data_IF_491776309028
#
_entry.id   IF_491776309028
#
_cell.length_a   1.000
_cell.length_b   1.000
_cell.length_c   1.000
_cell.angle_alpha   90.00
_cell.angle_beta   90.00
_cell.angle_gamma   90.00
#
_symmetry.space_group_name_H-M   'P 1'
#
loop_
_entity.id
_entity.type
_entity.pdbx_description
1 polymer ?
#
# COMPACT_ATOMS: atom_id res chain seq x y z
N UNK A 1 17.92 -2.73 -0.83
CA UNK A 1 18.00 -3.77 0.47
C UNK A 1 16.29 -4.42 0.68
N UNK A 2 16.17 -5.48 0.91
CA UNK A 2 14.40 -6.10 1.36
C UNK A 2 14.84 -6.00 3.07
N UNK A 3 13.83 -6.07 3.12
CA UNK A 3 13.99 -6.26 4.78
C UNK A 3 12.50 -7.14 5.16
N UNK A 4 13.87 -8.79 6.03
CA UNK A 4 12.63 -9.35 6.53
C UNK A 4 12.24 -9.38 8.03
N UNK A 5 10.54 -9.98 7.82
CA UNK A 5 9.89 -9.99 8.79
C UNK A 5 9.52 -10.40 9.16
N UNK A 6 8.75 -11.34 10.59
CA UNK A 6 8.21 -12.28 11.08
C UNK A 6 6.46 -11.95 10.54
N UNK A 7 6.09 -13.23 10.47
CA UNK A 7 4.93 -12.74 10.66
C UNK A 7 4.08 -13.29 12.10
N UNK A 8 3.17 -12.67 12.03
CA UNK A 8 2.21 -12.66 13.28
C UNK A 8 0.78 -12.82 13.15
N UNK A 9 0.14 -13.84 13.88
CA UNK A 9 -1.22 -14.40 13.27
C UNK A 9 -1.84 -14.11 14.82
N UNK A 10 -2.93 -13.58 14.04
CA UNK A 10 -4.65 -13.59 15.62
C UNK A 10 -4.81 -14.61 15.82
N UNK A 11 -5.73 -14.77 16.78
CA UNK A 11 -6.49 -16.11 17.12
C UNK A 11 -7.74 -16.34 16.22
N UNK A 12 -8.21 -15.07 15.76
CA UNK A 12 -9.06 -15.29 14.48
C UNK A 12 -8.98 -15.79 12.99
N UNK A 13 -7.59 -15.98 13.05
CA UNK A 13 -6.74 -16.52 11.77
C UNK A 13 -6.36 -15.34 10.54
N UNK A 14 -6.50 -14.09 11.02
CA UNK A 14 -5.19 -13.16 10.30
C UNK A 14 -4.27 -12.84 10.34
N UNK A 15 -3.13 -12.40 9.92
CA UNK A 15 -2.05 -12.24 9.71
C UNK A 15 -1.51 -10.90 10.26
N UNK A 16 -0.52 -10.42 10.89
CA UNK A 16 -0.34 -9.38 10.86
C UNK A 16 1.53 -9.38 10.06
N UNK A 17 2.05 -8.40 9.70
CA UNK A 17 3.69 -7.82 8.95
C UNK A 17 3.91 -6.57 9.38
N UNK A 18 4.73 -6.50 10.41
CA UNK A 18 5.15 -5.06 10.42
C UNK A 18 6.07 -4.24 9.24
N UNK A 19 5.33 -3.16 8.83
CA UNK A 19 6.14 -2.50 7.89
C UNK A 19 7.73 -1.70 8.83
N UNK A 20 8.17 -1.45 7.66
CA UNK A 20 9.68 -0.83 7.94
C UNK A 20 8.95 0.37 8.33
N UNK A 21 9.96 0.73 9.40
CA UNK A 21 9.62 2.33 10.19
C UNK A 21 10.06 3.43 9.30
N UNK A 22 11.25 3.33 8.38
CA UNK A 22 11.32 4.51 8.27
C UNK A 22 10.51 4.32 6.55
N UNK A 23 10.19 3.46 6.36
CA UNK A 23 8.73 3.69 5.16
C UNK A 23 7.79 4.26 5.32
N UNK A 24 7.06 3.77 6.45
CA UNK A 24 5.92 4.07 6.94
C UNK A 24 6.06 5.69 7.74
N UNK A 25 7.34 6.17 7.78
CA UNK A 25 7.75 7.60 8.27
C UNK A 25 7.84 8.42 6.82
N UNK A 26 8.47 8.18 6.07
CA UNK A 26 8.28 8.44 4.95
C UNK A 26 6.99 9.05 4.20
N UNK A 27 5.92 8.01 4.70
CA UNK A 27 4.67 8.30 3.77
C UNK A 27 3.67 9.02 4.95
N UNK A 28 4.08 8.91 6.13
CA UNK A 28 3.42 10.00 6.75
C UNK A 28 2.03 8.76 7.62
N UNK A 29 2.45 7.61 7.84
CA UNK A 29 1.39 6.66 7.71
C UNK A 29 1.47 6.79 9.69
N UNK A 30 -0.04 7.01 10.23
CA UNK A 30 -0.05 6.82 11.53
C UNK A 30 -0.90 5.53 12.23
N UNK A 31 -1.16 5.70 13.59
CA UNK A 31 -2.09 5.12 14.38
C UNK A 31 -3.73 4.67 12.88
N UNK A 32 -4.02 3.88 12.85
CA UNK A 32 -5.63 4.11 12.06
C UNK A 32 -5.15 4.74 10.24
N UNK A 33 -4.06 4.94 9.73
CA UNK A 33 -4.06 4.81 8.48
C UNK A 33 -4.65 3.70 7.71
N UNK A 34 -5.06 3.50 6.58
CA UNK A 34 -5.53 2.68 5.77
C UNK A 34 -4.51 3.09 4.20
N UNK A 35 -4.09 1.91 4.25
CA UNK A 35 -3.52 1.15 3.13
C UNK A 35 -3.74 0.42 1.96
N UNK A 36 -3.67 0.33 1.03
CA UNK A 36 -3.75 -0.89 0.01
C UNK A 36 -2.91 -1.97 0.15
N UNK A 37 -3.69 -2.94 0.22
CA UNK A 37 -2.75 -4.31 0.08
C UNK A 37 -2.99 -4.86 -1.22
N UNK A 38 -2.81 -5.22 -2.55
CA UNK A 38 -3.20 -6.15 -3.64
C UNK A 38 -1.97 -7.30 -3.55
N UNK A 39 -2.54 -8.24 -4.25
CA UNK A 39 -1.68 -9.06 -4.78
C UNK A 39 -1.44 -9.22 -5.90
N UNK A 40 -0.03 -9.26 -6.50
CA UNK A 40 0.25 -8.97 -7.71
C UNK A 40 0.10 -10.65 -8.79
N UNK A 41 0.40 -10.47 -9.59
CA UNK A 41 0.54 -11.62 -11.27
C UNK A 41 1.48 -12.75 -10.51
N UNK A 42 2.42 -11.73 -9.96
CA UNK A 42 3.86 -13.36 -9.39
C UNK A 42 3.68 -13.69 -7.91
N UNK A 43 2.42 -13.15 -7.26
CA UNK A 43 1.61 -13.61 -6.22
C UNK A 43 2.62 -12.97 -5.08
N UNK A 44 2.91 -11.59 -5.17
CA UNK A 44 3.33 -10.58 -4.43
C UNK A 44 2.25 -9.91 -3.77
N UNK A 45 2.80 -9.54 -2.47
CA UNK A 45 1.92 -8.13 -2.12
C UNK A 45 2.71 -7.20 -2.29
N UNK A 46 1.55 -6.18 -2.85
CA UNK A 46 1.74 -4.62 -2.98
C UNK A 46 1.36 -3.79 -1.95
N UNK A 47 2.00 -3.21 -1.21
CA UNK A 47 1.17 -2.13 -0.34
C UNK A 47 1.96 -0.68 -0.72
N UNK A 48 0.28 -0.29 -1.39
CA UNK A 48 0.08 1.09 -1.78
C UNK A 48 -0.21 2.10 -0.71
N UNK A 49 0.66 3.05 0.05
CA UNK A 49 0.26 3.75 1.47
C UNK A 49 -0.34 5.51 0.51
N UNK A 50 -0.78 5.06 -0.59
CA UNK A 50 -1.49 6.45 -0.95
C UNK A 50 -3.01 5.73 -2.00
N UNK A 51 -3.39 5.18 -1.37
CA UNK A 51 -4.65 4.34 -1.51
C UNK A 51 -6.23 5.42 -1.60
N UNK A 52 -5.60 6.41 -1.08
CA UNK A 52 -6.81 7.28 -0.78
C UNK A 52 -6.74 8.58 -1.79
N UNK A 53 -5.63 8.83 -2.21
CA UNK A 53 -5.33 9.76 -3.40
C UNK A 53 -6.02 9.92 -4.49
N UNK A 54 -7.25 10.29 -4.93
CA UNK A 54 -7.68 10.66 -5.57
C UNK A 54 -6.60 10.42 -7.11
N UNK A 55 -6.48 9.69 -7.88
CA UNK A 55 -5.31 10.03 -9.28
C UNK A 55 -6.22 11.28 -10.07
N UNK A 56 -5.37 12.10 -10.26
CA UNK A 56 -4.75 13.44 -10.44
C UNK A 56 -5.86 13.28 -11.68
N UNK A 57 -7.10 14.87 -11.85
CA UNK A 57 -7.72 14.50 -13.02
C UNK A 57 -6.94 14.69 -14.42
N UNK A 58 -7.31 13.35 -15.37
CA UNK A 58 -6.50 13.78 -16.70
C UNK A 58 -7.27 14.23 -17.56
N UNK A 59 -6.67 15.51 -17.85
CA UNK A 59 -7.36 16.16 -19.34
C UNK A 59 -6.70 15.73 -20.33
N UNK A 60 -7.58 15.88 -21.69
CA UNK A 60 -7.34 15.08 -22.84
C UNK A 60 -7.81 16.53 -23.51
N UNK A 61 -7.40 16.86 -24.37
CA UNK A 61 -7.62 17.66 -25.69
C UNK A 61 -7.79 17.07 -26.66
N UNK A 62 -9.28 17.34 -27.25
CA UNK A 62 -10.05 16.31 -28.25
C UNK A 62 -10.06 17.61 -29.05
N UNK A 63 -9.04 17.44 -30.72
CA UNK A 63 -9.22 17.89 -31.58
C UNK A 63 -10.69 17.70 -32.53
N UNK A 64 -11.44 18.75 -32.54
CA UNK A 64 -12.47 19.07 -33.69
C UNK A 64 -12.36 18.24 -35.17
N UNK A 65 -13.07 17.08 -35.46
CA UNK A 65 -12.90 16.78 -36.78
C UNK A 65 -13.59 17.61 -37.87
#
# INVERSE_FOLDING_TARGET
>A
MGVIRRIQRTPSGTFFVCLPKEWAERYGLKKGSVVAVNETSDGKLLIDPEYSAAPPPRTAVLEPG
#
